data_IF_694437979270
#
_entry.id   IF_694437979270
#
_cell.length_a   1.000
_cell.length_b   1.000
_cell.length_c   1.000
_cell.angle_alpha   90.00
_cell.angle_beta   90.00
_cell.angle_gamma   90.00
#
_symmetry.space_group_name_H-M   'P 1'
#
loop_
_entity.id
_entity.type
_entity.pdbx_description
1 polymer ?
#
# COMPACT_ATOMS: atom_id res chain seq x y z
N UNK A 1 -17.91 48.01 26.66
CA UNK A 1 -16.98 47.34 26.34
C UNK A 1 -16.78 46.00 26.54
N UNK A 2 -15.95 45.28 25.77
CA UNK A 2 -15.30 43.94 25.63
C UNK A 2 -16.42 42.53 25.83
N UNK A 3 -16.56 41.68 25.15
CA UNK A 3 -15.43 40.69 24.59
C UNK A 3 -15.43 39.46 25.55
N UNK A 4 -15.90 38.24 24.53
CA UNK A 4 -15.01 37.16 24.84
C UNK A 4 -16.42 36.13 23.74
N UNK A 5 -15.39 35.23 23.00
CA UNK A 5 -15.12 34.13 22.20
C UNK A 5 -16.28 33.34 22.14
N UNK A 6 -16.75 32.41 20.93
CA UNK A 6 -16.41 32.13 19.91
C UNK A 6 -15.39 31.04 20.34
N UNK A 7 -15.88 29.25 20.44
CA UNK A 7 -15.07 28.80 19.88
C UNK A 7 -16.74 27.55 19.52
N UNK A 8 -16.67 27.74 17.97
CA UNK A 8 -17.50 26.80 17.39
C UNK A 8 -16.64 25.69 17.42
N UNK A 9 -17.18 24.68 17.71
CA UNK A 9 -16.33 23.22 17.86
C UNK A 9 -16.52 22.81 16.56
N UNK A 10 -16.47 23.13 15.55
CA UNK A 10 -16.31 21.98 14.44
C UNK A 10 -15.81 20.93 14.56
N UNK A 11 -16.33 19.95 15.16
CA UNK A 11 -15.54 18.62 14.93
C UNK A 11 -16.38 18.15 13.87
N UNK A 12 -15.22 18.86 12.70
CA UNK A 12 -15.33 17.74 11.34
C UNK A 12 -15.27 16.64 11.50
N UNK A 13 -16.81 15.78 11.39
CA UNK A 13 -16.63 14.19 11.19
C UNK A 13 -15.64 13.97 10.66
N UNK A 14 -14.43 13.45 10.76
CA UNK A 14 -13.41 12.49 10.06
C UNK A 14 -14.14 11.18 10.09
N UNK A 15 -15.06 11.45 8.79
CA UNK A 15 -15.43 10.33 7.58
C UNK A 15 -13.88 9.79 7.37
N UNK A 16 -13.46 8.48 8.33
CA UNK A 16 -12.87 7.34 7.94
C UNK A 16 -13.02 6.96 6.93
N UNK A 17 -13.30 7.12 5.50
CA UNK A 17 -13.79 5.87 4.69
C UNK A 17 -12.87 5.42 4.72
N UNK A 18 -13.29 4.10 5.20
CA UNK A 18 -12.42 3.14 5.15
C UNK A 18 -12.89 2.60 3.81
N UNK A 19 -11.82 3.30 2.90
CA UNK A 19 -12.02 2.22 1.76
C UNK A 19 -11.97 0.80 1.78
N UNK A 20 -13.37 0.05 2.11
CA UNK A 20 -13.99 -1.40 1.68
C UNK A 20 -13.45 -2.11 -0.08
N UNK A 21 -12.35 -1.99 0.17
CA UNK A 21 -11.93 -2.61 -0.94
C UNK A 21 -13.45 -3.99 -0.71
N UNK A 22 -14.04 -3.92 -1.72
CA UNK A 22 -14.92 -4.98 -1.03
C UNK A 22 -14.19 -6.50 -2.16
N UNK A 23 -13.04 -6.73 -1.19
CA UNK A 23 -12.39 -7.85 -1.63
C UNK A 23 -13.72 -9.09 -1.63
N UNK A 24 -14.03 -10.11 -2.50
CA UNK A 24 -14.85 -10.87 -2.01
C UNK A 24 -14.72 -12.04 -1.68
N UNK A 25 -14.95 -11.97 -0.08
CA UNK A 25 -13.79 -13.09 0.57
C UNK A 25 -14.78 -14.18 0.43
N UNK A 26 -14.67 -14.47 -0.90
CA UNK A 26 -14.68 -16.19 -1.33
C UNK A 26 -13.80 -17.00 -1.28
N UNK A 27 -13.98 -18.34 -0.87
CA UNK A 27 -13.10 -19.26 -1.26
C UNK A 27 -12.14 -18.86 -2.40
N UNK A 28 -10.70 -18.96 -2.38
CA UNK A 28 -10.22 -18.45 -3.33
C UNK A 28 -10.23 -20.02 -4.26
N UNK A 29 -11.06 -19.48 -5.40
CA UNK A 29 -11.10 -20.14 -6.32
C UNK A 29 -9.96 -21.16 -7.12
N UNK A 30 -9.92 -22.41 -6.22
CA UNK A 30 -8.18 -23.31 -6.56
C UNK A 30 -7.60 -23.65 -7.65
N UNK A 31 -8.24 -22.81 -8.78
CA UNK A 31 -7.76 -22.37 -10.06
C UNK A 31 -7.11 -21.37 -10.47
N UNK A 32 -7.46 -20.09 -9.34
CA UNK A 32 -6.78 -18.63 -9.36
C UNK A 32 -5.20 -18.65 -8.95
N UNK A 33 -4.28 -18.88 -9.77
CA UNK A 33 -2.84 -18.87 -9.97
C UNK A 33 -2.61 -17.50 -9.91
N UNK A 34 -1.31 -16.39 -8.86
CA UNK A 34 -1.24 -15.74 -8.83
C UNK A 34 -0.52 -15.15 -9.94
N UNK A 35 -0.42 -14.15 -11.00
CA UNK A 35 -0.11 -13.25 -11.99
C UNK A 35 1.67 -13.16 -11.24
N UNK A 36 2.44 -12.67 -11.92
CA UNK A 36 3.87 -12.58 -11.40
C UNK A 36 4.09 -11.00 -10.27
N UNK A 37 4.26 -11.06 -9.42
CA UNK A 37 4.47 -9.89 -8.26
C UNK A 37 2.72 -9.63 -7.85
N UNK A 38 1.86 -10.16 -7.97
CA UNK A 38 0.36 -10.32 -7.60
C UNK A 38 0.14 -10.61 -6.44
N UNK A 39 -0.34 -9.22 -5.41
CA UNK A 39 -0.53 -9.69 -3.96
C UNK A 39 -1.41 -10.88 -3.56
N UNK A 40 -0.97 -12.02 -3.04
CA UNK A 40 -1.74 -13.18 -3.23
C UNK A 40 -2.11 -13.56 -1.29
N UNK A 41 -1.99 -12.27 -0.58
CA UNK A 41 -2.65 -12.30 0.37
C UNK A 41 -2.23 -10.89 1.72
N UNK A 42 -3.68 -10.30 1.89
CA UNK A 42 -3.78 -8.93 2.52
C UNK A 42 -4.57 -9.00 3.74
N UNK A 43 -4.32 -7.90 4.85
CA UNK A 43 -4.68 -8.09 6.14
C UNK A 43 -5.66 -6.61 5.50
N UNK A 44 -7.10 -7.75 6.30
CA UNK A 44 -8.40 -6.74 6.69
C UNK A 44 -8.43 -6.80 7.88
N UNK A 45 -8.08 -5.90 8.82
CA UNK A 45 -7.85 -5.70 9.99
C UNK A 45 -7.58 -6.60 10.94
N UNK A 46 -7.68 -7.65 11.73
CA UNK A 46 -7.49 -8.67 12.15
C UNK A 46 -7.46 -10.23 10.91
N UNK A 47 -8.07 -10.22 10.17
CA UNK A 47 -8.22 -11.17 8.83
C UNK A 47 -7.20 -11.02 7.93
N UNK A 48 -6.49 -12.09 7.73
CA UNK A 48 -6.11 -12.33 6.40
C UNK A 48 -7.15 -12.81 5.35
N UNK A 49 -6.93 -12.13 4.02
CA UNK A 49 -7.16 -12.44 2.91
C UNK A 49 -6.49 -12.89 1.68
N UNK A 50 -6.59 -14.53 1.28
CA UNK A 50 -6.03 -14.88 0.44
C UNK A 50 -6.76 -14.55 -0.91
N UNK A 51 -5.76 -14.02 -2.05
CA UNK A 51 -6.81 -13.21 -3.08
C UNK A 51 -5.89 -14.98 -4.61
N UNK A 52 -5.30 -15.65 -4.27
CA UNK A 52 -4.99 -16.59 -5.13
C UNK A 52 -3.83 -17.37 -4.67
N UNK A 53 -3.45 -18.40 -5.71
CA UNK A 53 -2.34 -19.59 -5.31
C UNK A 53 -0.72 -18.81 -5.91
N UNK A 54 0.31 -18.87 -5.07
CA UNK A 54 1.00 -19.22 -5.83
C UNK A 54 1.71 -20.27 -6.34
N UNK A 55 2.66 -19.88 -7.57
CA UNK A 55 3.04 -21.15 -8.31
C UNK A 55 3.42 -22.31 -7.67
N UNK A 56 2.76 -23.23 -7.99
CA UNK A 56 3.10 -24.77 -7.58
C UNK A 56 1.74 -25.45 -6.66
N UNK A 57 0.88 -24.85 -6.44
CA UNK A 57 -0.11 -25.16 -5.04
C UNK A 57 0.25 -24.65 -3.76
N UNK A 58 1.87 -24.41 -3.79
CA UNK A 58 1.80 -23.47 -2.61
C UNK A 58 0.56 -22.09 -2.02
N UNK A 59 0.32 -22.38 -0.40
CA UNK A 59 0.19 -21.03 0.19
C UNK A 59 0.77 -19.85 -0.02
N UNK A 60 -0.01 -18.76 0.29
CA UNK A 60 1.10 -17.60 -0.24
C UNK A 60 1.52 -17.54 1.51
N UNK A 61 2.74 -16.81 1.41
CA UNK A 61 3.80 -17.44 2.81
C UNK A 61 3.56 -15.86 3.70
N UNK A 62 2.05 -15.86 3.90
CA UNK A 62 1.76 -14.84 5.17
C UNK A 62 2.48 -14.61 6.42
N UNK A 63 3.78 -15.17 6.73
CA UNK A 63 4.71 -14.94 7.95
C UNK A 63 5.82 -14.72 7.61
N UNK A 64 6.47 -14.92 6.22
CA UNK A 64 7.71 -14.39 5.87
C UNK A 64 7.87 -13.34 5.12
N UNK A 65 8.53 -12.31 6.34
CA UNK A 65 8.60 -10.45 6.29
C UNK A 65 9.56 -10.44 4.67
N UNK A 66 10.11 -11.41 4.38
CA UNK A 66 10.76 -10.88 2.83
C UNK A 66 9.03 -11.00 1.41
N UNK A 67 8.61 -11.66 1.44
CA UNK A 67 7.65 -11.79 0.86
C UNK A 67 6.69 -10.76 1.19
N UNK A 68 6.74 -9.81 2.35
CA UNK A 68 5.94 -9.04 3.05
C UNK A 68 6.37 -7.43 2.52
N UNK A 69 5.05 -6.54 2.81
CA UNK A 69 5.45 -5.08 3.04
C UNK A 69 4.40 -4.40 4.28
N UNK A 70 5.17 -4.33 5.47
CA UNK A 70 4.42 -3.34 6.62
C UNK A 70 3.31 -4.00 6.82
N UNK A 71 3.13 -5.99 6.83
CA UNK A 71 2.46 -6.27 7.71
C UNK A 71 1.04 -6.56 6.89
N UNK A 72 0.85 -6.05 5.93
CA UNK A 72 -0.55 -5.27 5.16
C UNK A 72 -0.78 -5.97 3.90
N UNK A 73 0.32 -6.33 2.38
CA UNK A 73 0.28 -6.91 1.79
C UNK A 73 1.23 -8.10 1.97
N UNK A 74 1.25 -9.14 1.10
CA UNK A 74 2.10 -10.53 0.97
C UNK A 74 2.10 -10.65 -0.51
N UNK A 75 3.00 -11.44 -0.87
CA UNK A 75 3.49 -11.45 -2.58
C UNK A 75 4.09 -13.19 -2.69
N UNK A 76 3.66 -13.51 -3.56
CA UNK A 76 4.30 -14.75 -4.03
C UNK A 76 6.20 -15.38 -4.38
N UNK A 77 6.56 -13.65 -4.88
CA UNK A 77 8.05 -13.53 -4.79
C UNK A 77 8.48 -12.75 -3.98
N UNK A 78 9.47 -12.63 -3.61
CA UNK A 78 10.45 -12.25 -2.50
C UNK A 78 10.80 -10.06 -3.27
N UNK A 79 9.92 -9.84 -2.25
CA UNK A 79 9.69 -8.56 -2.28
C UNK A 79 10.93 -7.60 -2.76
N UNK A 80 12.44 -8.01 -2.21
CA UNK A 80 13.93 -7.72 -2.72
C UNK A 80 13.80 -7.92 -3.89
N UNK A 81 13.44 -8.79 -4.50
CA UNK A 81 14.01 -9.19 -5.96
C UNK A 81 13.30 -8.24 -7.19
N UNK A 82 12.33 -7.33 -6.80
CA UNK A 82 11.52 -6.94 -7.89
C UNK A 82 12.86 -5.29 -7.50
N UNK A 83 12.72 -4.75 -8.53
CA UNK A 83 13.57 -3.68 -9.11
C UNK A 83 12.92 -2.56 -8.20
N UNK A 84 13.96 -1.47 -7.35
CA UNK A 84 13.92 -0.84 -6.95
C UNK A 84 13.28 0.78 -7.57
N UNK A 85 11.99 1.13 -6.94
CA UNK A 85 11.62 2.76 -7.70
C UNK A 85 12.68 3.63 -7.65
N UNK A 86 12.87 4.67 -9.01
CA UNK A 86 13.06 5.41 -8.90
C UNK A 86 13.41 7.11 -8.88
N UNK A 87 12.02 6.80 -9.46
CA UNK A 87 11.24 8.09 -9.47
C UNK A 87 10.07 8.63 -8.75
N UNK A 88 10.06 9.60 -8.14
CA UNK A 88 8.81 10.02 -7.16
C UNK A 88 7.24 9.06 -7.43
N UNK A 89 7.08 9.85 -8.70
CA UNK A 89 5.81 9.03 -9.67
C UNK A 89 5.81 7.38 -10.00
N UNK A 90 6.95 6.95 -10.02
CA UNK A 90 6.43 5.43 -9.76
C UNK A 90 5.84 4.99 -8.84
N UNK A 91 5.04 4.17 -9.32
CA UNK A 91 3.62 3.76 -8.47
C UNK A 91 4.28 2.31 -7.73
N UNK A 92 4.88 2.08 -6.91
CA UNK A 92 5.27 1.07 -6.04
C UNK A 92 4.21 -0.29 -6.11
N UNK A 93 3.15 -0.07 -5.63
CA UNK A 93 1.65 -1.14 -5.12
C UNK A 93 1.29 -0.41 -6.04
N UNK A 94 0.38 -0.67 -8.04
CA UNK A 94 -0.53 -1.13 -8.48
C UNK A 94 -1.54 -1.22 -7.90
N UNK A 95 -2.73 -0.79 -7.09
CA UNK A 95 -4.06 -1.37 -6.91
C UNK A 95 -5.16 -1.63 -8.03
N UNK A 96 -5.45 -2.67 -7.82
CA UNK A 96 -5.88 -3.52 -8.40
C UNK A 96 -7.77 -3.77 -8.08
N UNK A 97 -9.07 -3.47 -8.51
CA UNK A 97 -10.30 -3.95 -8.70
C UNK A 97 -10.34 -5.17 -7.69
N UNK A 98 -9.47 -6.42 -8.80
CA UNK A 98 -9.74 -7.66 -8.71
C UNK A 98 -9.39 -8.57 -7.69
N UNK A 99 -7.89 -8.11 -6.94
CA UNK A 99 -6.76 -8.33 -6.72
C UNK A 99 -5.92 -7.94 -5.96
N UNK A 100 -6.54 -6.36 -5.45
CA UNK A 100 -6.03 -5.32 -4.31
C UNK A 100 -4.73 -4.73 -4.87
N UNK A 101 -3.57 -5.24 -5.17
CA UNK A 101 -2.69 -4.79 -5.53
C UNK A 101 -1.58 -5.48 -6.58
N UNK A 102 -0.50 -4.87 -7.67
CA UNK A 102 0.59 -5.99 -7.86
C UNK A 102 1.67 -5.09 -7.83
N UNK A 103 2.98 -5.53 -7.24
CA UNK A 103 4.36 -4.92 -6.72
C UNK A 103 5.04 -4.58 -8.56
N UNK A 104 5.38 -3.10 -8.85
CA UNK A 104 5.96 -2.91 -9.87
C UNK A 104 7.44 -2.50 -9.51
N UNK A 105 7.55 -2.10 -8.52
CA UNK A 105 8.86 -1.56 -7.98
C UNK A 105 8.79 -1.50 -6.34
N UNK A 106 10.06 -2.00 -5.62
CA UNK A 106 10.29 -2.15 -3.79
C UNK A 106 11.11 -0.02 -3.74
N UNK A 107 10.13 -0.38 -2.46
CA UNK A 107 10.91 0.76 -1.60
C UNK A 107 11.59 0.12 -0.13
N UNK A 108 12.03 0.88 0.81
CA UNK A 108 12.63 0.52 1.67
C UNK A 108 11.71 1.33 2.56
N UNK A 109 10.57 2.13 2.55
CA UNK A 109 8.99 2.59 2.90
C UNK A 109 8.49 3.30 2.26
N UNK A 110 7.03 2.87 2.30
CA UNK A 110 5.88 2.85 1.45
C UNK A 110 4.59 4.06 1.91
N UNK A 111 3.85 5.11 1.32
CA UNK A 111 2.87 5.48 1.65
C UNK A 111 1.77 5.68 0.41
N UNK A 112 0.87 6.03 1.13
CA UNK A 112 -0.45 6.13 0.52
C UNK A 112 -0.64 7.78 0.31
N UNK A 113 -0.29 8.36 -1.08
CA UNK A 113 -0.68 9.83 -1.39
C UNK A 113 -2.06 10.19 -1.47
N UNK A 114 -2.43 11.63 -0.59
CA UNK A 114 -4.18 12.02 -0.74
C UNK A 114 -4.54 12.13 -2.37
N UNK A 115 -5.88 11.45 -2.63
CA UNK A 115 -6.37 11.31 -4.08
C UNK A 115 -5.62 10.17 -4.66
N UNK A 116 -4.75 9.50 -4.04
CA UNK A 116 -4.63 8.06 -5.36
C UNK A 116 -4.93 6.75 -4.59
N UNK A 117 -5.25 6.48 -5.49
CA UNK A 117 -5.45 4.64 -5.63
C UNK A 117 -4.29 3.74 -5.45
N UNK A 118 -3.28 4.31 -4.70
CA UNK A 118 -1.72 3.78 -4.99
C UNK A 118 -0.90 3.75 -4.15
N UNK A 119 0.28 3.18 -3.96
CA UNK A 119 1.14 3.09 -3.19
C UNK A 119 2.12 3.43 -3.98
N UNK A 120 2.80 4.52 -3.10
CA UNK A 120 4.41 5.12 -3.84
C UNK A 120 5.30 4.76 -3.05
N UNK A 121 6.80 5.06 -3.14
CA UNK A 121 8.00 4.90 -2.09
C UNK A 121 8.22 6.26 -1.22
N UNK A 122 7.93 6.29 0.33
CA UNK A 122 8.44 7.60 0.70
C UNK A 122 9.44 8.04 0.94
N UNK A 123 10.15 6.84 0.77
CA UNK A 123 12.00 7.37 0.42
C UNK A 123 12.22 8.13 -0.03
N UNK A 124 11.80 8.49 -1.30
CA UNK A 124 11.50 9.46 -2.14
C UNK A 124 10.80 10.79 -2.10
N UNK A 125 10.43 10.31 -1.37
CA UNK A 125 9.89 12.64 -0.72
C UNK A 125 10.77 12.59 -0.33
N UNK A 126 11.41 12.06 1.29
CA UNK A 126 12.99 12.83 1.74
C UNK A 126 13.85 13.23 0.95
N UNK A 127 13.78 12.56 -0.27
CA UNK A 127 15.03 12.87 -1.13
C UNK A 127 15.18 14.62 -1.57
N UNK A 128 13.42 14.77 -1.91
CA UNK A 128 13.17 16.32 -2.89
C UNK A 128 13.24 17.12 -1.66
N UNK A 129 12.66 17.13 -0.44
CA UNK A 129 12.32 17.94 0.91
C UNK A 129 13.96 18.55 1.12
N UNK A 130 14.78 17.90 0.64
CA UNK A 130 16.59 18.08 0.85
C UNK A 130 17.21 18.77 -0.14
N UNK A 131 17.16 18.54 -1.79
CA UNK A 131 16.99 19.53 -2.62
C UNK A 131 16.31 20.74 -2.60
N UNK A 132 14.89 20.78 -2.68
CA UNK A 132 14.31 22.31 -2.01
C UNK A 132 15.11 23.03 -1.38
N UNK A 133 15.40 22.34 0.02
CA UNK A 133 16.04 22.97 0.64
C UNK A 133 17.61 24.04 0.63
N UNK A 134 18.17 22.87 -0.28
CA UNK A 134 19.48 23.58 -0.96
C UNK A 134 19.21 24.58 -2.01
N UNK A 135 17.89 24.66 -2.93
CA UNK A 135 17.89 25.49 -3.81
C UNK A 135 16.79 26.56 -3.29
N UNK A 136 16.72 26.81 -2.35
CA UNK A 136 16.30 27.92 -1.28
C UNK A 136 17.04 28.43 -0.28
N UNK A 137 18.72 28.46 -0.30
CA UNK A 137 19.32 28.50 0.60
C UNK A 137 20.18 29.20 -0.45
N UNK A 138 20.42 29.44 -1.86
CA UNK A 138 20.88 30.24 -2.89
C UNK A 138 20.11 31.21 -2.94
#
# INVERSE_FOLDING_TARGET
MTMSLAILMCTTMVTAMMATANVQSGPVNENMRCDSYQACGVKDGDTWNYMCLCNGADLCPLYDDSHGIEEFVYFCETVDDAPRCTDLDDVAIKILPDYYGQLCCRCRTYTWREGSDHVYCEELLEGYQFLIRKLSLK
#
